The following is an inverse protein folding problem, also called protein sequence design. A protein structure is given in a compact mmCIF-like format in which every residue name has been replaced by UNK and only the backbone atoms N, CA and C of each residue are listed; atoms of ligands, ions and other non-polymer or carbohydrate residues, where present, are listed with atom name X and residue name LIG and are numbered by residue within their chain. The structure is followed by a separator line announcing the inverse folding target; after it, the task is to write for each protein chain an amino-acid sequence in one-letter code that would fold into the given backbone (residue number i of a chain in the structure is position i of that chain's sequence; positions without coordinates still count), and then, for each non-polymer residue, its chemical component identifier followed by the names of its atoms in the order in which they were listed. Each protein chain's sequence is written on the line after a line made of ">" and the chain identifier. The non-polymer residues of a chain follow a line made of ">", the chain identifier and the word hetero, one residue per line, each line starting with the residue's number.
data_IF_739271972638
#
_entry.id   IF_739271972638
#
_cell.length_a   1.000
_cell.length_b   1.000
_cell.length_c   1.000
_cell.angle_alpha   90.00
_cell.angle_beta   90.00
_cell.angle_gamma   90.00
#
_symmetry.space_group_name_H-M   'P 1'
#
loop_
_entity.id
_entity.type
_entity.pdbx_description
1 polymer ?
#
# COMPACT_ATOMS: atom_id res chain seq x y z
N UNK A 1 -48.54 39.37 -19.46
CA UNK A 1 -47.55 39.73 -19.78
C UNK A 1 -47.01 38.52 -20.11
N UNK A 2 -46.57 37.51 -21.09
CA UNK A 2 -45.54 36.23 -21.22
C UNK A 2 -46.09 35.36 -20.52
N UNK A 3 -45.74 34.08 -21.19
CA UNK A 3 -46.12 33.42 -22.86
C UNK A 3 -46.35 32.38 -22.45
N UNK A 4 -46.99 31.18 -23.47
CA UNK A 4 -47.01 29.88 -23.84
C UNK A 4 -45.88 29.00 -24.29
N UNK A 5 -46.18 27.90 -23.76
CA UNK A 5 -45.41 26.91 -24.69
C UNK A 5 -43.91 26.20 -24.10
N UNK A 6 -44.62 25.00 -23.24
CA UNK A 6 -43.63 23.75 -24.14
C UNK A 6 -44.51 22.80 -22.86
N UNK A 7 -45.43 22.12 -23.59
CA UNK A 7 -45.63 20.64 -23.19
C UNK A 7 -44.51 20.01 -23.64
N UNK A 8 -44.40 19.05 -23.36
CA UNK A 8 -43.60 18.26 -23.93
C UNK A 8 -44.67 17.17 -24.36
N UNK A 9 -45.33 16.83 -25.80
CA UNK A 9 -46.06 16.26 -26.80
C UNK A 9 -45.36 14.90 -26.95
N UNK A 10 -45.63 13.74 -26.06
CA UNK A 10 -45.47 12.68 -26.12
C UNK A 10 -46.30 11.67 -26.11
N UNK A 11 -47.18 11.95 -27.41
CA UNK A 11 -48.47 11.22 -27.90
C UNK A 11 -47.91 9.68 -27.96
N UNK A 12 -47.98 9.11 -27.20
CA UNK A 12 -47.51 7.43 -27.25
C UNK A 12 -46.34 6.91 -26.38
N UNK A 13 -46.11 7.38 -24.59
CA UNK A 13 -45.53 7.26 -23.93
C UNK A 13 -44.79 5.74 -23.99
N UNK A 14 -43.37 5.89 -24.89
CA UNK A 14 -42.64 4.10 -24.43
C UNK A 14 -42.08 4.75 -23.73
N UNK A 15 -41.98 4.20 -22.56
CA UNK A 15 -40.84 4.33 -21.52
C UNK A 15 -39.28 3.75 -22.06
N UNK A 16 -38.33 4.64 -21.88
CA UNK A 16 -37.13 4.13 -22.80
C UNK A 16 -36.60 3.08 -21.44
N UNK A 17 -36.45 2.05 -21.69
CA UNK A 17 -35.39 1.36 -20.69
C UNK A 17 -33.78 1.78 -20.74
N UNK A 18 -33.43 2.57 -20.10
CA UNK A 18 -32.17 2.57 -19.71
C UNK A 18 -31.44 1.84 -18.85
N UNK A 19 -30.81 1.11 -19.83
CA UNK A 19 -29.75 0.02 -19.11
C UNK A 19 -28.85 0.44 -17.74
N UNK A 20 -29.12 0.28 -16.65
CA UNK A 20 -27.95 0.92 -16.12
C UNK A 20 -26.51 1.80 -16.06
N UNK A 21 -25.85 2.52 -15.72
CA UNK A 21 -25.14 3.28 -16.04
C UNK A 21 -23.79 2.68 -15.40
N UNK A 22 -23.22 1.71 -14.90
CA UNK A 22 -22.24 1.04 -14.24
C UNK A 22 -21.62 0.14 -15.03
N UNK A 23 -21.24 0.19 -16.15
CA UNK A 23 -20.10 -0.35 -16.85
C UNK A 23 -18.89 0.25 -17.15
N UNK A 24 -17.31 -0.66 -17.10
CA UNK A 24 -16.30 0.22 -16.87
C UNK A 24 -16.26 -0.30 -18.70
N UNK A 25 -15.66 0.40 -19.28
CA UNK A 25 -15.68 0.88 -20.73
C UNK A 25 -14.19 0.16 -21.23
N UNK A 26 -13.12 0.38 -20.83
CA UNK A 26 -11.67 -0.18 -21.24
C UNK A 26 -10.66 0.54 -19.84
N UNK A 27 -9.92 -0.70 -20.04
CA UNK A 27 -8.94 -0.31 -18.86
C UNK A 27 -7.78 -0.27 -19.16
N UNK A 28 -6.74 0.77 -19.80
CA UNK A 28 -5.06 0.89 -20.13
C UNK A 28 -4.57 0.56 -19.02
N UNK A 29 -3.82 -1.22 -19.19
CA UNK A 29 -2.73 -1.19 -17.93
C UNK A 29 -1.58 -0.42 -18.01
N UNK A 30 -1.06 0.23 -19.14
CA UNK A 30 0.16 0.72 -19.52
C UNK A 30 0.19 2.26 -18.45
N UNK A 31 -0.78 2.61 -19.08
CA UNK A 31 -0.86 4.37 -18.77
C UNK A 31 -1.50 4.04 -17.59
N UNK A 32 -2.32 3.38 -16.80
CA UNK A 32 -3.58 3.21 -15.55
C UNK A 32 -4.74 4.25 -15.91
N UNK A 33 -5.03 4.20 -17.14
CA UNK A 33 -6.56 4.96 -16.96
C UNK A 33 -7.48 4.28 -17.34
N UNK A 34 -8.68 4.51 -16.56
CA UNK A 34 -9.96 3.39 -16.42
C UNK A 34 -11.04 4.49 -17.06
N UNK A 35 -11.76 4.25 -18.20
CA UNK A 35 -12.38 4.66 -18.52
C UNK A 35 -14.02 4.41 -18.47
N UNK A 36 -14.73 4.83 -17.82
CA UNK A 36 -16.11 4.06 -17.14
C UNK A 36 -17.35 5.45 -17.11
N UNK A 37 -18.44 4.86 -17.18
CA UNK A 37 -19.90 5.31 -17.50
C UNK A 37 -19.51 6.39 -16.12
N UNK A 38 -20.95 7.18 -15.94
CA UNK A 38 -20.88 8.17 -14.92
C UNK A 38 -22.00 7.32 -14.17
N UNK A 39 -21.63 6.78 -12.75
CA UNK A 39 -22.69 5.98 -12.47
C UNK A 39 -21.85 4.36 -11.86
N UNK A 40 -20.61 4.06 -12.05
CA UNK A 40 -19.67 2.82 -11.44
C UNK A 40 -19.97 3.40 -9.57
N UNK A 41 -20.41 2.23 -9.17
CA UNK A 41 -19.97 2.38 -7.46
C UNK A 41 -18.38 2.20 -7.39
N UNK A 42 -18.01 3.18 -5.98
CA UNK A 42 -16.66 2.63 -5.58
C UNK A 42 -15.97 1.59 -5.00
N UNK A 43 -17.19 0.48 -4.96
CA UNK A 43 -17.02 -0.80 -4.80
C UNK A 43 -16.23 -1.60 -6.00
N UNK A 44 -16.64 -1.75 -7.43
CA UNK A 44 -16.05 -1.66 -8.98
C UNK A 44 -14.46 -0.60 -8.74
N UNK A 45 -14.86 0.35 -8.67
CA UNK A 45 -13.18 1.32 -8.73
C UNK A 45 -11.98 0.78 -7.66
N UNK A 46 -12.39 0.38 -6.59
CA UNK A 46 -11.99 -0.77 -5.89
C UNK A 46 -11.20 -2.34 -5.84
N UNK A 47 -12.27 -2.83 -6.37
CA UNK A 47 -11.62 -4.55 -7.01
C UNK A 47 -10.88 -4.32 -8.08
N UNK A 48 -11.27 -3.20 -9.31
CA UNK A 48 -10.76 -2.94 -10.23
C UNK A 48 -8.80 -1.98 -10.20
N UNK A 49 -8.68 -1.36 -9.02
CA UNK A 49 -7.70 -0.75 -8.53
C UNK A 49 -7.22 -1.57 -7.30
N UNK A 50 -7.70 -3.12 -7.03
CA UNK A 50 -6.91 -3.88 -6.32
C UNK A 50 -6.41 -4.98 -7.25
N UNK A 51 -6.83 -5.27 -8.17
CA UNK A 51 -6.18 -6.04 -9.14
C UNK A 51 -5.03 -5.39 -10.29
N UNK A 52 -5.14 -4.15 -10.35
CA UNK A 52 -4.47 -3.29 -11.10
C UNK A 52 -3.02 -2.63 -10.00
N UNK A 53 -3.25 -2.96 -8.69
CA UNK A 53 -2.35 -2.38 -8.20
C UNK A 53 -1.40 -4.16 -7.61
N UNK A 54 -1.82 -5.22 -8.17
CA UNK A 54 -0.73 -6.17 -8.13
C UNK A 54 -0.13 -6.36 -9.16
N UNK A 55 -0.66 -5.48 -10.32
CA UNK A 55 0.55 -5.44 -11.56
C UNK A 55 1.80 -5.05 -11.87
N UNK A 56 3.29 -5.60 -12.41
CA UNK A 56 4.19 -5.60 -12.10
C UNK A 56 4.97 -3.86 -12.49
N UNK A 57 3.75 -3.70 -13.25
CA UNK A 57 4.63 -1.66 -13.95
C UNK A 57 4.10 -0.77 -12.72
N UNK A 58 3.61 -0.99 -11.49
CA UNK A 58 2.81 0.05 -10.64
C UNK A 58 3.89 -0.03 -9.41
N UNK A 59 5.21 -0.57 -8.94
CA UNK A 59 5.98 -1.09 -8.09
C UNK A 59 5.82 -0.19 -7.84
N UNK A 60 7.20 1.00 -8.49
CA UNK A 60 7.60 1.90 -7.94
C UNK A 60 6.18 2.86 -7.34
N UNK A 61 5.18 3.38 -7.92
CA UNK A 61 4.12 3.63 -7.21
C UNK A 61 3.59 3.61 -6.33
N UNK A 62 3.41 2.00 -5.99
CA UNK A 62 2.92 1.60 -5.36
C UNK A 62 3.93 1.64 -3.82
N UNK A 63 5.03 1.76 -3.86
CA UNK A 63 5.83 1.77 -3.01
C UNK A 63 5.96 3.30 -2.20
N UNK A 64 5.82 4.10 -3.57
CA UNK A 64 5.25 5.54 -3.12
C UNK A 64 4.39 5.76 -1.86
N UNK A 65 3.37 5.46 -2.97
CA UNK A 65 1.75 4.96 -1.98
C UNK A 65 2.19 4.60 -0.91
N UNK A 66 2.56 3.54 -0.55
CA UNK A 66 2.55 2.50 0.58
C UNK A 66 3.27 3.28 1.99
N UNK A 67 4.72 4.33 1.08
CA UNK A 67 5.01 5.09 2.12
C UNK A 67 4.19 6.17 2.68
N UNK A 68 2.76 6.75 2.05
CA UNK A 68 2.00 7.69 2.78
C UNK A 68 0.98 6.87 3.74
N UNK A 69 1.36 5.78 3.77
CA UNK A 69 0.20 4.61 4.85
C UNK A 69 1.77 4.94 6.13
N UNK A 70 1.64 5.69 7.33
CA UNK A 70 2.40 5.87 8.63
C UNK A 70 2.84 4.42 8.92
N UNK A 71 1.55 3.25 9.00
CA UNK A 71 2.01 2.13 9.47
C UNK A 71 2.81 1.18 8.48
N UNK A 72 2.19 1.61 7.14
CA UNK A 72 3.00 0.79 6.49
C UNK A 72 4.49 1.37 6.18
N UNK A 73 5.04 2.32 6.19
CA UNK A 73 6.23 3.14 5.94
C UNK A 73 7.08 2.61 7.20
N UNK A 74 6.82 2.35 8.33
CA UNK A 74 7.32 1.74 9.56
C UNK A 74 7.56 0.07 9.13
N UNK A 75 6.59 -0.41 8.73
CA UNK A 75 6.87 -1.55 8.64
C UNK A 75 7.79 -2.25 7.62
N UNK A 76 7.78 -1.73 5.82
CA UNK A 76 8.52 -1.62 5.47
C UNK A 76 10.06 -1.18 5.48
N UNK A 77 10.15 -0.08 6.69
CA UNK A 77 11.45 0.15 7.06
C UNK A 77 12.66 -0.77 7.63
N UNK A 78 11.76 -1.59 8.81
CA UNK A 78 12.44 -2.46 9.52
C UNK A 78 12.18 -3.63 9.16
N UNK A 79 11.15 -4.29 8.13
CA UNK A 79 11.73 -5.21 7.15
C UNK A 79 13.06 -5.57 6.71
N UNK A 80 12.91 -3.98 5.85
CA UNK A 80 13.97 -3.92 4.84
C UNK A 80 15.65 -4.22 5.93
N UNK A 81 15.24 -3.61 6.97
CA UNK A 81 16.98 -3.38 8.45
C UNK A 81 17.34 -5.15 8.38
N UNK A 82 15.79 -5.82 8.60
CA UNK A 82 16.24 -6.75 9.63
C UNK A 82 16.49 -8.09 8.32
N UNK A 83 15.99 -7.46 7.32
CA UNK A 83 15.99 -8.68 6.03
C UNK A 83 17.88 -8.17 5.73
N UNK A 84 18.14 -6.90 5.30
CA UNK A 84 19.31 -6.69 5.27
C UNK A 84 20.27 -7.28 6.07
N UNK A 85 20.43 -6.86 7.24
CA UNK A 85 21.27 -7.29 8.61
C UNK A 85 22.10 -8.71 8.78
N UNK A 86 20.49 -9.12 8.80
CA UNK A 86 20.51 -11.02 8.51
C UNK A 86 21.05 -11.72 7.68
N UNK A 87 20.96 -11.26 6.33
CA UNK A 87 21.63 -11.75 5.33
C UNK A 87 23.02 -11.35 4.98
N UNK A 88 23.45 -10.16 5.17
CA UNK A 88 24.48 -9.63 5.64
C UNK A 88 25.54 -10.34 6.94
N UNK A 89 25.05 -10.75 7.58
CA UNK A 89 25.77 -11.32 9.15
C UNK A 89 26.00 -13.15 8.48
N UNK A 90 24.55 -13.40 8.04
CA UNK A 90 25.04 -15.11 7.22
C UNK A 90 25.89 -15.11 6.24
N UNK A 91 26.04 -14.16 5.16
CA UNK A 91 27.28 -13.91 4.02
C UNK A 91 28.53 -13.99 4.85
N UNK A 92 28.71 -12.74 6.04
CA UNK A 92 29.89 -12.40 6.57
C UNK A 92 30.13 -14.07 7.25
N UNK A 93 29.28 -14.71 8.45
CA UNK A 93 29.78 -15.50 8.53
C UNK A 93 30.45 -17.25 7.53
N UNK A 94 29.74 -16.79 6.72
CA UNK A 94 30.14 -17.94 5.88
C UNK A 94 31.26 -17.47 4.97
N UNK A 95 31.73 -16.47 4.97
CA UNK A 95 33.55 -15.97 4.68
C UNK A 95 33.31 -15.48 3.58
N UNK A 96 32.39 -15.20 3.15
CA UNK A 96 31.90 -14.08 1.83
C UNK A 96 32.49 -12.91 1.86
N UNK A 97 33.61 -12.10 0.99
CA UNK A 97 33.97 -11.07 1.46
C UNK A 97 33.33 -9.46 1.54
N UNK A 98 33.76 -8.61 2.54
CA UNK A 98 32.77 -7.64 3.32
C UNK A 98 31.95 -6.89 1.78
N UNK A 99 32.32 -6.30 0.70
CA UNK A 99 32.00 -5.69 -0.06
C UNK A 99 31.40 -6.57 -1.02
N UNK A 100 31.02 -7.83 -0.95
CA UNK A 100 30.42 -8.85 -2.04
C UNK A 100 29.05 -9.33 -1.71
N UNK A 101 29.05 -9.48 -0.01
CA UNK A 101 28.24 -9.56 1.23
C UNK A 101 27.35 -8.54 1.04
N UNK A 102 27.77 -7.23 1.29
CA UNK A 102 27.09 -5.82 1.28
C UNK A 102 26.43 -5.56 0.14
N UNK A 103 26.71 -6.33 -1.24
CA UNK A 103 26.27 -5.93 -2.45
C UNK A 103 24.89 -6.94 -2.56
N UNK A 104 25.32 -8.05 -1.66
CA UNK A 104 24.19 -9.62 -2.21
C UNK A 104 23.42 -9.39 -1.48
N UNK A 105 23.49 -8.56 0.05
CA UNK A 105 22.26 -8.50 1.28
C UNK A 105 21.44 -7.27 0.20
N UNK A 106 22.36 -5.69 0.21
CA UNK A 106 21.34 -4.65 -0.74
C UNK A 106 20.69 -5.34 -1.69
N UNK A 107 20.84 -6.03 -2.68
CA UNK A 107 20.31 -6.12 -3.44
C UNK A 107 19.05 -7.55 -2.92
N UNK A 108 19.13 -8.00 -1.93
CA UNK A 108 17.94 -8.85 -1.44
C UNK A 108 16.94 -8.13 -0.66
N UNK A 109 17.27 -6.50 -0.39
CA UNK A 109 16.13 -5.53 -0.32
C UNK A 109 14.61 -5.59 -0.79
N UNK A 110 13.58 -5.75 -0.53
CA UNK A 110 12.78 -5.63 -2.14
C UNK A 110 12.23 -4.23 -1.88
N UNK A 111 12.42 -3.11 -0.86
CA UNK A 111 12.65 -1.75 -1.59
C UNK A 111 13.19 -1.01 -2.13
N UNK A 112 12.88 -0.84 -3.56
CA UNK A 112 13.88 -0.45 -4.46
C UNK A 112 14.87 1.39 -3.62
N UNK A 113 14.04 2.23 -3.20
CA UNK A 113 14.04 3.19 -2.30
C UNK A 113 15.58 2.54 -1.48
N UNK A 114 15.63 1.73 -0.37
CA UNK A 114 16.48 1.36 0.71
C UNK A 114 17.47 0.74 -0.14
N UNK A 115 16.82 -0.18 -1.50
CA UNK A 115 17.95 -0.96 -2.07
C UNK A 115 19.24 0.45 -2.83
N UNK A 116 18.68 1.36 -3.11
CA UNK A 116 19.47 2.50 -4.03
C UNK A 116 20.41 3.42 -2.76
N UNK A 117 19.58 3.58 -1.75
CA UNK A 117 20.16 3.86 -0.57
C UNK A 117 21.52 3.19 0.08
N UNK A 118 21.24 2.15 0.72
CA UNK A 118 22.82 1.27 0.45
C UNK A 118 23.53 1.27 -0.56
N UNK A 119 23.06 0.78 -1.86
CA UNK A 119 24.06 0.48 -2.78
C UNK A 119 24.72 2.20 -3.31
N UNK A 120 24.44 3.05 -3.06
CA UNK A 120 25.02 4.16 -3.32
C UNK A 120 25.45 4.69 -2.87
N UNK A 121 25.16 4.44 -1.33
CA UNK A 121 25.73 5.32 -0.12
C UNK A 121 26.72 4.09 0.56
N UNK A 122 26.75 3.30 0.65
CA UNK A 122 27.66 2.04 1.30
C UNK A 122 28.70 1.28 0.26
N UNK A 123 28.46 0.71 -0.89
CA UNK A 123 29.11 0.82 -2.03
C UNK A 123 30.61 1.45 -2.13
N UNK A 124 30.55 2.41 -2.51
CA UNK A 124 31.54 3.30 -2.87
C UNK A 124 32.66 3.56 -1.95
N UNK A 125 31.86 3.52 -0.10
CA UNK A 125 32.91 3.75 0.98
C UNK A 125 33.69 2.63 1.00
N UNK A 126 33.50 1.38 0.76
CA UNK A 126 33.75 -0.13 1.02
C UNK A 126 34.71 -0.47 -0.14
N UNK A 127 34.48 0.46 -1.50
CA UNK A 127 35.56 0.32 -2.25
C UNK A 127 36.42 1.18 -2.14
N UNK A 128 36.63 1.90 -1.45
CA UNK A 128 37.77 3.47 -0.99
C UNK A 128 38.39 2.50 0.47
N UNK A 129 38.49 1.27 0.49
CA UNK A 129 38.98 0.62 1.52
C UNK A 129 38.29 0.85 3.20
N UNK A 130 37.27 1.66 3.26
CA UNK A 130 36.74 1.70 4.81
C UNK A 130 36.18 0.29 5.20
N UNK A 131 35.80 0.64 6.37
CA UNK A 131 34.98 -0.80 7.06
C UNK A 131 33.40 -0.55 6.88
N UNK A 132 33.00 -1.99 7.54
CA UNK A 132 31.59 -1.97 7.17
C UNK A 132 30.87 -0.67 8.16
N UNK A 133 31.47 -0.55 9.13
CA UNK A 133 30.82 0.27 10.36
C UNK A 133 30.31 2.33 9.79
N UNK A 134 31.67 2.06 8.60
CA UNK A 134 31.38 3.41 7.83
C UNK A 134 30.49 3.66 6.36
N UNK A 135 30.34 1.76 5.74
CA UNK A 135 29.23 1.98 4.79
C UNK A 135 28.05 2.12 4.95
N UNK A 136 27.73 1.42 6.47
CA UNK A 136 26.18 0.92 7.37
C UNK A 136 26.10 2.58 7.66
N UNK A 137 27.12 3.74 8.14
CA UNK A 137 26.73 4.82 8.53
C UNK A 137 26.53 5.94 6.61
N UNK A 138 27.23 5.89 5.99
CA UNK A 138 27.39 6.31 4.32
C UNK A 138 25.92 6.26 4.12
N UNK A 139 25.48 4.60 4.20
CA UNK A 139 23.78 4.74 3.55
C UNK A 139 22.79 5.37 4.32
N UNK A 140 23.29 5.65 5.48
CA UNK A 140 21.86 6.38 6.52
C UNK A 140 20.66 5.64 6.80
N UNK A 141 21.28 4.43 6.30
CA UNK A 141 19.52 3.24 6.95
C UNK A 141 19.67 2.77 8.27
N UNK A 142 20.69 3.07 9.39
CA UNK A 142 20.32 2.93 10.33
C UNK A 142 20.07 3.56 11.03
N UNK A 143 19.02 3.48 12.36
CA UNK A 143 19.24 4.68 13.23
C UNK A 143 20.60 4.92 14.32
N UNK A 144 20.47 5.34 14.97
CA UNK A 144 21.90 6.19 15.89
C UNK A 144 22.59 4.94 16.38
N UNK A 145 21.83 4.67 17.35
CA UNK A 145 22.04 3.70 18.43
C UNK A 145 22.37 2.49 18.04
N UNK A 146 21.72 1.87 17.06
CA UNK A 146 21.99 0.27 16.09
C UNK A 146 23.37 0.64 15.87
N UNK A 147 23.97 1.62 15.14
CA UNK A 147 24.79 2.22 14.04
C UNK A 147 26.21 2.11 15.27
N UNK A 148 25.73 3.03 16.27
CA UNK A 148 27.05 3.23 17.20
C UNK A 148 27.51 1.56 17.90
N UNK A 149 26.60 0.75 17.90
CA UNK A 149 26.81 -0.35 18.65
C UNK A 149 28.17 -1.21 17.30
N UNK A 150 27.63 -1.16 16.04
CA UNK A 150 28.87 -1.47 15.14
C UNK A 150 29.53 -0.75 14.58
N UNK A 151 29.85 0.27 15.00
CA UNK A 151 31.28 1.57 15.51
C UNK A 151 31.94 0.76 16.17
N UNK A 152 31.75 0.38 17.22
CA UNK A 152 31.96 0.32 18.91
C UNK A 152 32.81 -1.03 18.36
N UNK A 153 31.75 -1.94 17.48
CA UNK A 153 32.35 -3.39 17.47
C UNK A 153 33.35 -3.38 16.66
N UNK A 154 33.60 -2.62 15.43
CA UNK A 154 34.49 -2.33 14.51
C UNK A 154 35.85 -1.77 15.00
N UNK A 155 35.68 -1.09 15.98
CA UNK A 155 37.14 -0.47 16.91
C UNK A 155 38.11 -1.97 17.86
N UNK A 156 36.39 -2.55 18.45
CA UNK A 156 37.00 -3.68 19.47
C UNK A 156 37.52 -4.94 18.71
N UNK A 157 36.98 -4.93 17.63
CA UNK A 157 36.95 -6.65 16.46
C UNK A 157 35.77 -7.47 16.99
N UNK A 158 34.98 -6.98 17.77
CA UNK A 158 33.94 -7.60 17.90
C UNK A 158 32.67 -7.34 16.86
N UNK A 159 32.88 -7.34 15.97
CA UNK A 159 31.91 -6.93 14.58
C UNK A 159 30.96 -7.81 14.74
N UNK A 160 31.49 -9.36 14.63
CA UNK A 160 30.28 -10.17 14.40
C UNK A 160 29.17 -10.08 15.89
N UNK A 161 29.49 -10.02 16.64
CA UNK A 161 28.78 -10.01 18.38
C UNK A 161 27.82 -8.45 18.23
N UNK A 162 28.36 -7.62 17.46
CA UNK A 162 27.65 -6.26 17.58
C UNK A 162 26.69 -6.41 16.44
N UNK A 163 26.94 -7.07 15.26
CA UNK A 163 25.68 -6.88 13.88
C UNK A 163 24.79 -8.13 14.88
N UNK A 164 25.05 -9.09 15.61
CA UNK A 164 23.95 -10.17 16.19
C UNK A 164 23.38 -9.43 17.03
N UNK A 165 23.48 -8.59 18.00
CA UNK A 165 22.98 -7.71 18.61
C UNK A 165 21.95 -6.84 17.82
N UNK A 166 22.24 -6.26 16.87
CA UNK A 166 21.53 -4.84 15.84
C UNK A 166 20.57 -5.69 15.04
N UNK A 167 21.24 -7.10 14.55
CA UNK A 167 20.18 -8.22 13.64
C UNK A 167 19.39 -8.35 14.75
N UNK A 168 19.06 -8.62 15.73
CA UNK A 168 18.19 -9.38 16.82
C UNK A 168 17.20 -7.99 16.95
N UNK A 169 18.20 -6.68 17.12
CA UNK A 169 16.96 -5.79 17.46
C UNK A 169 15.97 -5.61 16.16
N UNK A 170 16.50 -5.37 15.10
CA UNK A 170 15.77 -5.23 14.15
C UNK A 170 14.98 -6.34 13.64
N UNK A 171 14.91 -7.56 13.95
CA UNK A 171 13.86 -8.60 13.78
C UNK A 171 12.84 -8.47 14.65
N UNK A 172 13.43 -8.07 16.20
CA UNK A 172 12.44 -8.03 16.85
C UNK A 172 11.12 -6.70 16.71
N UNK A 173 11.40 -5.72 16.06
CA UNK A 173 11.51 -4.48 15.79
C UNK A 173 10.52 -4.86 14.60
N UNK A 174 10.77 -6.04 13.79
CA UNK A 174 10.06 -6.40 12.52
C UNK A 174 9.04 -6.91 12.82
N UNK A 175 9.12 -8.26 13.87
CA UNK A 175 8.11 -8.71 14.26
C UNK A 175 6.77 -8.10 14.81
N UNK A 176 7.04 -6.84 15.81
CA UNK A 176 5.91 -6.45 16.27
C UNK A 176 5.39 -5.30 15.22
N UNK A 177 6.22 -4.83 14.64
CA UNK A 177 5.66 -3.83 13.52
C UNK A 177 5.06 -4.84 12.02
N UNK A 178 4.81 -6.20 12.39
CA UNK A 178 3.75 -7.13 11.61
C UNK A 178 3.34 -7.68 12.35
N UNK A 179 2.91 -7.67 13.49
CA UNK A 179 1.76 -7.67 14.25
C UNK A 179 0.81 -6.21 14.57
N UNK A 180 1.75 -5.21 14.46
CA UNK A 180 0.43 -3.41 14.73
C UNK A 180 0.13 -4.09 13.34
N UNK A 181 0.83 -4.02 12.29
CA UNK A 181 -0.13 -3.96 10.50
C UNK A 181 -0.95 -4.94 10.97
N UNK A 182 -1.20 -6.02 11.16
CA UNK A 182 -2.14 -7.21 11.61
C UNK A 182 -3.27 -7.11 12.15
N UNK A 183 -3.14 -6.06 13.45
CA UNK A 183 -4.21 -5.61 14.22
C UNK A 183 -4.83 -4.40 13.59
N UNK A 184 -4.01 -3.84 12.60
CA UNK A 184 -4.60 -2.61 12.06
C UNK A 184 -5.43 -3.14 10.52
N UNK A 185 -4.76 -4.26 9.83
CA UNK A 185 -5.31 -5.06 9.20
C UNK A 185 -6.68 -5.41 9.55
N UNK A 186 -6.89 -5.83 10.62
CA UNK A 186 -8.18 -6.69 11.60
C UNK A 186 -9.22 -5.47 11.88
N UNK A 187 -8.81 -4.24 12.10
CA UNK A 187 -9.35 -3.11 12.73
C UNK A 187 -10.03 -2.95 11.31
N UNK A 188 -9.56 -2.76 10.44
CA UNK A 188 -9.88 -2.53 9.09
C UNK A 188 -11.20 -2.99 8.27
N UNK A 189 -10.80 -4.83 8.51
CA UNK A 189 -11.83 -5.41 8.34
C UNK A 189 -12.91 -5.55 8.99
N UNK A 190 -13.32 -5.53 10.40
CA UNK A 190 -14.42 -4.86 10.30
C UNK A 190 -15.17 -4.23 10.52
N UNK A 191 -14.63 -2.65 10.38
CA UNK A 191 -15.06 -1.73 10.15
C UNK A 191 -16.19 -1.44 8.21
N UNK A 192 -15.12 -2.78 7.28
CA UNK A 192 -15.97 -2.89 5.98
C UNK A 192 -16.84 -3.65 6.16
N UNK A 193 -17.05 -4.72 7.42
CA UNK A 193 -18.32 -5.18 7.53
C UNK A 193 -19.26 -5.06 8.03
N UNK A 194 -19.07 -4.07 8.96
CA UNK A 194 -20.29 -3.10 9.56
C UNK A 194 -20.96 -2.17 8.54
N UNK A 195 -19.77 -1.59 7.95
CA UNK A 195 -20.87 -0.61 6.65
C UNK A 195 -20.98 -1.54 5.62
N UNK A 196 -20.88 -2.71 5.16
CA UNK A 196 -21.12 -3.88 4.06
C UNK A 196 -22.95 -4.06 4.66
N UNK A 197 -22.85 -4.22 6.13
CA UNK A 197 -24.57 -4.98 6.94
C UNK A 197 -24.85 -3.62 6.48
N UNK A 198 -24.53 -2.38 7.27
CA UNK A 198 -25.14 -1.47 7.18
C UNK A 198 -25.98 -1.10 5.75
N UNK A 199 -25.05 -1.06 4.78
CA UNK A 199 -25.77 -0.73 3.17
C UNK A 199 -26.86 -1.62 3.17
N UNK A 200 -26.62 -3.07 3.29
CA UNK A 200 -27.61 -4.08 3.14
C UNK A 200 -28.61 -3.42 3.77
N UNK A 201 -28.78 -3.21 4.39
CA UNK A 201 -30.47 -3.32 5.71
C UNK A 201 -30.85 -1.68 4.99
N UNK A 202 -29.90 -0.56 4.44
CA UNK A 202 -30.99 0.19 3.62
C UNK A 202 -31.05 0.00 2.54
N UNK A 203 -30.61 -0.60 1.74
CA UNK A 203 -31.04 -1.21 0.73
C UNK A 203 -32.67 -2.14 0.81
N UNK A 204 -32.63 -2.92 1.69
CA UNK A 204 -33.78 -3.94 2.02
C UNK A 204 -34.89 -2.95 2.40
N UNK A 205 -34.66 -1.80 3.39
CA UNK A 205 -36.10 -0.59 3.89
C UNK A 205 -36.20 0.34 2.66
N UNK A 206 -35.29 0.85 1.96
CA UNK A 206 -35.39 1.89 0.70
C UNK A 206 -36.24 1.00 -0.31
N UNK A 207 -36.61 -0.28 -0.28
CA UNK A 207 -37.24 -0.70 -1.53
C UNK A 207 -38.21 -0.96 -1.23
N UNK A 208 -39.39 -1.34 0.20
CA UNK A 208 -40.43 -1.44 0.47
C UNK A 208 -40.98 -0.09 0.58
N UNK A 209 -40.16 0.95 0.96
CA UNK A 209 -40.45 2.16 1.53
C UNK A 209 -40.46 3.17 0.13
N UNK A 210 -40.06 2.30 -1.00
CA UNK A 210 -40.51 3.47 -2.34
C UNK A 210 -41.63 2.91 -3.02
N UNK A 211 -41.90 1.18 -2.50
CA UNK A 211 -43.53 0.96 -3.19
C UNK A 211 -44.40 0.93 -2.35
N UNK A 212 -44.25 1.73 -0.95
CA UNK A 212 -45.26 2.10 -0.89
C UNK A 212 -45.67 3.60 -0.66
N UNK A 213 -44.21 4.17 -1.19
CA UNK A 213 -44.72 6.16 -1.28
C UNK A 213 -45.15 6.03 -2.78
N UNK A 214 -44.74 4.78 -4.07
CA UNK A 214 -45.56 4.83 -4.84
C UNK A 214 -47.05 4.52 -4.64
N UNK A 215 -47.49 3.77 -4.48
CA UNK A 215 -49.17 3.54 -3.66
C UNK A 215 -49.25 4.45 -2.78
N UNK A 216 -49.01 5.43 -2.11
CA UNK A 216 -49.75 6.54 -1.20
C UNK A 216 -49.32 7.73 -2.08
N UNK A 217 -48.15 8.13 -3.33
CA UNK A 217 -48.15 9.19 -4.43
C UNK A 217 -49.33 8.86 -5.72
N UNK A 218 -49.88 8.07 -5.59
CA UNK A 218 -50.91 7.26 -6.52
C UNK A 218 -52.39 7.53 -6.07
N UNK A 219 -52.27 8.12 -4.48
CA UNK A 219 -53.25 8.17 -3.84
C UNK A 219 -53.40 9.52 -2.97
N UNK A 220 -52.82 10.50 -3.60
CA UNK A 220 -53.27 12.23 -2.96
C UNK A 220 -53.53 12.85 -4.14
N UNK A 221 -54.63 13.20 -3.98
CA UNK A 221 -55.44 14.34 -5.02
C UNK A 221 -55.48 14.20 -6.11
N UNK A 222 -56.50 13.67 -7.09
CA UNK A 222 -57.36 13.99 -8.17
C UNK A 222 -58.72 13.62 -7.76
N UNK A 223 -60.12 14.78 -7.81
CA UNK A 223 -61.24 14.95 -8.29
C UNK A 223 -61.55 13.73 -7.75
#
# INVERSE_FOLDING_TARGET
>A
RRSYGDSCLNHGGGLIEMTGLDRVIAFDAAAGVLVAEAGIGLHILCEVAGFVWRQPGFAPTRDRIALMLPVMRKLSYTRAVAGFTRLLRKLLLAGVSPETAFVAAANAVPNTVYKNQLLTGGVPVLRAGNGLDAAMQASGMLEHDPLQLLITGQRTGQWSEMLDKVTAYYQDAAAKSTEDAKNAQKRLAILVTMLSVGYVTIGAVAGPLKATMDVFGGAGFGE
#
